data_IF_936233029366
#
_entry.id   IF_936233029366
#
_cell.length_a   1.000
_cell.length_b   1.000
_cell.length_c   1.000
_cell.angle_alpha   90.00
_cell.angle_beta   90.00
_cell.angle_gamma   90.00
#
_symmetry.space_group_name_H-M   'P 1'
#
loop_
_entity.id
_entity.type
_entity.pdbx_description
1 polymer ?
#
# COMPACT_ATOMS: atom_id res chain seq x y z
N UNK A 1 -10.28 -6.24 3.47
CA UNK A 1 -8.66 -5.73 3.19
C UNK A 1 -8.45 -4.58 3.75
N UNK A 2 -7.92 -3.89 4.54
CA UNK A 2 -7.85 -2.40 4.76
C UNK A 2 -6.18 -1.97 4.21
N UNK A 3 -5.33 -3.08 3.78
CA UNK A 3 -3.74 -2.79 4.16
C UNK A 3 -3.44 -1.85 3.84
N UNK A 4 -4.10 -0.74 2.88
CA UNK A 4 -3.61 0.82 2.84
C UNK A 4 -4.99 1.50 2.82
N UNK A 5 -5.76 1.08 2.17
CA UNK A 5 -7.12 2.02 3.05
C UNK A 5 -7.85 2.32 4.22
N UNK A 6 -7.54 1.37 5.37
CA UNK A 6 -8.06 1.33 6.54
C UNK A 6 -7.81 2.40 7.36
N UNK A 7 -6.18 2.78 7.13
CA UNK A 7 -5.97 4.26 8.24
C UNK A 7 -5.91 5.25 7.37
N UNK A 8 -6.89 5.61 6.40
CA UNK A 8 -7.99 6.70 5.92
C UNK A 8 -8.49 7.21 7.26
N UNK A 9 -8.94 6.34 8.36
CA UNK A 9 -9.81 6.61 9.34
C UNK A 9 -8.93 7.70 9.89
N UNK A 10 -7.58 7.99 10.42
CA UNK A 10 -7.25 8.70 10.63
C UNK A 10 -6.98 10.18 10.15
N UNK A 11 -7.15 10.05 8.56
CA UNK A 11 -6.66 11.09 7.64
C UNK A 11 -7.66 12.49 7.78
N UNK A 12 -7.72 13.26 7.60
CA UNK A 12 -8.35 14.31 8.07
C UNK A 12 -9.07 15.14 7.12
N UNK A 13 -8.52 14.90 5.55
CA UNK A 13 -9.35 15.04 4.55
C UNK A 13 -9.88 13.48 4.29
N UNK A 14 -9.44 12.59 3.99
CA UNK A 14 -10.07 11.61 3.41
C UNK A 14 -10.97 10.94 4.21
N UNK A 15 -10.97 10.56 5.27
CA UNK A 15 -11.50 9.52 6.07
C UNK A 15 -12.83 9.17 5.59
N UNK A 16 -13.51 10.26 4.98
CA UNK A 16 -14.82 9.84 4.58
C UNK A 16 -14.86 9.10 3.50
N UNK A 17 -13.73 8.40 2.74
CA UNK A 17 -13.84 7.39 1.61
C UNK A 17 -13.85 6.05 2.64
N UNK A 18 -13.54 6.08 3.82
CA UNK A 18 -13.58 5.23 4.98
C UNK A 18 -14.77 4.83 5.29
N UNK A 19 -16.30 5.74 5.16
CA UNK A 19 -17.19 5.78 6.01
C UNK A 19 -18.03 4.06 5.44
N UNK A 20 -18.83 3.52 6.64
CA UNK A 20 -18.90 2.05 6.38
C UNK A 20 -17.89 1.41 7.14
N UNK A 21 -16.62 1.66 7.39
CA UNK A 21 -16.15 0.83 7.58
C UNK A 21 -16.19 -0.16 8.57
N UNK A 22 -16.52 0.57 9.53
CA UNK A 22 -17.42 0.48 11.26
C UNK A 22 -18.29 -0.74 11.18
N UNK A 23 -19.15 -1.05 9.98
CA UNK A 23 -19.87 -2.21 10.26
C UNK A 23 -19.48 -3.58 9.65
N UNK A 24 -18.10 -3.21 9.39
CA UNK A 24 -16.93 -5.17 9.27
C UNK A 24 -17.14 -5.72 10.39
N UNK A 25 -16.56 -7.04 10.36
CA UNK A 25 -16.74 -7.66 11.17
C UNK A 25 -15.23 -8.25 11.88
N UNK A 26 -14.20 -7.81 10.62
CA UNK A 26 -12.95 -7.67 10.87
C UNK A 26 -12.64 -6.85 9.99
N UNK A 27 -11.55 -6.37 10.34
CA UNK A 27 -10.52 -5.80 8.87
C UNK A 27 -9.34 -5.63 9.28
N UNK A 28 -8.12 -6.12 8.60
CA UNK A 28 -7.17 -6.41 8.63
C UNK A 28 -6.29 -5.50 7.73
N UNK A 29 -5.32 -4.36 8.33
CA UNK A 29 -4.57 -3.13 8.24
C UNK A 29 -3.09 -3.45 8.63
N UNK A 30 -1.54 -2.40 7.42
CA UNK A 30 -0.44 -3.15 7.41
C UNK A 30 0.11 -1.80 8.51
N UNK A 31 0.19 -1.68 9.69
CA UNK A 31 0.90 -0.40 10.18
C UNK A 31 2.41 -0.11 9.89
N UNK A 32 3.13 -1.47 8.99
CA UNK A 32 4.19 -1.01 8.08
C UNK A 32 3.90 -0.31 7.07
N UNK A 33 2.84 -0.18 6.48
CA UNK A 33 2.81 0.80 5.67
C UNK A 33 2.56 2.04 5.48
N UNK A 34 1.13 2.70 5.81
CA UNK A 34 0.88 3.55 5.69
C UNK A 34 1.27 4.63 7.42
N UNK A 35 1.74 3.61 8.25
CA UNK A 35 2.30 3.96 10.00
C UNK A 35 3.82 3.84 9.74
N UNK A 36 4.48 3.75 8.55
CA UNK A 36 5.73 3.86 8.40
C UNK A 36 6.46 2.84 9.79
N UNK A 37 5.81 1.98 10.58
CA UNK A 37 6.63 1.40 11.33
C UNK A 37 7.48 0.16 10.71
N UNK A 38 8.63 0.15 11.47
CA UNK A 38 9.54 -0.94 11.31
C UNK A 38 9.12 -2.50 10.68
N UNK A 39 9.49 -2.81 9.28
CA UNK A 39 9.07 -4.12 8.91
C UNK A 39 9.37 -5.12 9.70
N UNK A 40 8.54 -6.52 10.05
CA UNK A 40 6.74 -6.18 9.93
C UNK A 40 5.97 -6.36 11.07
N UNK A 41 4.76 -5.26 10.28
CA UNK A 41 4.16 -5.31 11.21
C UNK A 41 2.22 -5.77 10.52
N UNK A 42 1.41 -6.42 10.58
CA UNK A 42 0.29 -6.70 10.59
C UNK A 42 -0.74 -6.54 11.41
N UNK A 43 -1.60 -6.21 11.39
CA UNK A 43 -2.90 -6.03 12.42
C UNK A 43 -3.88 -6.23 11.96
N UNK A 44 -4.54 -7.06 12.67
CA UNK A 44 -6.26 -7.60 12.68
C UNK A 44 -7.03 -6.87 13.71
N UNK A 45 -8.37 -6.17 13.29
CA UNK A 45 -9.55 -6.06 14.38
C UNK A 45 -10.78 -6.46 14.25
N UNK A 46 -10.95 -7.64 15.32
CA UNK A 46 -12.00 -8.14 14.93
C UNK A 46 -13.51 -7.68 15.91
N UNK A 47 -14.14 -7.60 15.85
CA UNK A 47 -15.15 -6.64 16.12
C UNK A 47 -16.38 -7.57 17.16
N UNK A 48 -16.29 -9.26 17.58
CA UNK A 48 -16.63 -9.80 18.16
C UNK A 48 -15.16 -11.12 18.90
N UNK A 49 -15.16 -10.03 20.52
CA UNK A 49 -13.88 -10.96 21.06
C UNK A 49 -14.26 -12.39 21.08
N UNK A 50 -15.45 -13.14 21.76
CA UNK A 50 -15.82 -14.18 21.85
C UNK A 50 -15.27 -15.44 20.71
N UNK A 51 -16.33 -14.43 19.41
CA UNK A 51 -15.65 -15.40 18.49
C UNK A 51 -14.36 -15.51 17.93
N UNK A 52 -13.79 -14.14 18.42
CA UNK A 52 -11.90 -14.83 17.58
C UNK A 52 -11.31 -15.47 18.48
N UNK A 53 -11.42 -15.41 20.11
CA UNK A 53 -11.17 -16.43 20.69
C UNK A 53 -11.64 -17.97 20.57
N UNK A 54 -12.59 -18.09 20.03
CA UNK A 54 -13.20 -18.94 20.06
C UNK A 54 -13.12 -20.11 18.76
N UNK A 55 -12.40 -19.38 17.98
CA UNK A 55 -11.56 -19.80 16.46
C UNK A 55 -10.40 -19.77 16.44
N UNK A 56 -9.56 -19.49 17.85
CA UNK A 56 -8.25 -19.93 17.28
C UNK A 56 -7.70 -20.31 19.01
N UNK A 57 -8.47 -20.32 19.86
CA UNK A 57 -8.33 -20.55 21.37
C UNK A 57 -8.07 -22.30 21.07
N UNK A 58 -6.71 -22.99 21.20
CA UNK A 58 -6.50 -24.46 21.80
C UNK A 58 -5.56 -24.12 22.39
N UNK A 59 -6.31 -24.31 23.69
CA UNK A 59 -5.65 -24.67 25.39
C UNK A 59 -5.29 -26.21 25.85
N UNK A 60 -4.13 -26.71 25.56
CA UNK A 60 -3.45 -28.03 25.97
C UNK A 60 -3.59 -27.85 27.78
N UNK A 61 -3.73 -28.42 28.00
CA UNK A 61 -3.72 -28.87 29.83
C UNK A 61 -2.37 -28.44 30.49
N UNK A 62 -1.79 -28.12 29.93
CA UNK A 62 -0.51 -27.70 30.21
C UNK A 62 -0.44 -26.05 30.31
N UNK A 63 -1.29 -25.13 29.33
CA UNK A 63 -1.40 -23.92 29.29
C UNK A 63 -2.98 -23.56 29.84
N UNK A 64 -4.00 -24.30 30.20
CA UNK A 64 -4.89 -23.98 31.26
C UNK A 64 -4.51 -22.91 32.02
N UNK A 65 -5.60 -21.99 32.30
CA UNK A 65 -5.65 -20.68 33.08
C UNK A 65 -5.80 -21.11 34.87
N UNK A 66 -4.75 -20.80 35.64
CA UNK A 66 -5.78 -21.10 36.97
C UNK A 66 -6.29 -20.17 37.34
N UNK A 67 -7.17 -20.23 38.75
CA UNK A 67 -7.38 -18.98 39.10
C UNK A 67 -6.81 -18.05 40.01
N UNK A 68 -5.10 -18.73 39.81
CA UNK A 68 -4.53 -17.33 41.01
C UNK A 68 -2.77 -18.07 40.67
N UNK A 69 -1.92 -17.30 40.57
CA UNK A 69 -0.17 -17.24 40.09
C UNK A 69 -0.06 -16.65 39.17
N UNK A 70 0.95 -17.17 38.63
CA UNK A 70 0.95 -16.82 37.27
C UNK A 70 0.68 -16.75 36.26
N UNK A 71 0.33 -17.67 36.14
CA UNK A 71 -1.00 -18.57 35.21
C UNK A 71 -2.41 -18.26 35.52
N UNK A 72 -2.90 -16.76 36.19
CA UNK A 72 -3.82 -16.61 35.97
C UNK A 72 -4.64 -15.02 34.92
N UNK A 73 -3.81 -14.82 34.68
CA UNK A 73 -3.75 -14.21 33.41
C UNK A 73 -4.44 -14.37 32.23
N UNK A 74 -5.84 -14.04 32.21
CA UNK A 74 -6.68 -14.20 30.68
C UNK A 74 -7.56 -13.46 30.53
N UNK A 75 -7.81 -13.54 29.02
CA UNK A 75 -6.74 -14.35 27.90
C UNK A 75 -5.58 -14.16 27.71
N UNK A 76 -5.30 -15.05 27.12
CA UNK A 76 -3.97 -15.44 26.57
C UNK A 76 -3.56 -14.79 25.18
N UNK A 77 -2.56 -14.19 25.06
CA UNK A 77 -2.81 -13.64 23.28
C UNK A 77 -2.53 -14.57 22.64
N UNK A 78 -1.88 -15.82 22.92
CA UNK A 78 -1.63 -16.97 22.20
C UNK A 78 -3.48 -17.29 21.59
N UNK A 79 -4.48 -16.86 21.93
CA UNK A 79 -5.80 -17.52 22.33
C UNK A 79 -6.38 -16.44 20.28
N UNK A 80 -5.83 -15.62 20.16
CA UNK A 80 -6.27 -14.81 19.36
C UNK A 80 -5.47 -15.02 17.56
N UNK A 81 -4.86 -16.09 17.63
CA UNK A 81 -3.69 -16.16 16.31
C UNK A 81 -3.04 -17.58 16.41
N UNK A 82 -2.61 -18.10 15.69
CA UNK A 82 -1.84 -19.21 15.20
C UNK A 82 -0.54 -19.39 15.48
N UNK A 83 0.09 -18.19 16.12
CA UNK A 83 0.95 -18.36 16.89
C UNK A 83 1.28 -18.01 18.55
N UNK A 84 1.59 -19.30 18.85
CA UNK A 84 1.90 -19.54 20.66
C UNK A 84 2.98 -18.39 21.05
N UNK A 85 4.02 -18.29 20.10
CA UNK A 85 5.14 -17.33 20.87
C UNK A 85 5.27 -16.80 19.27
N UNK A 86 5.61 -15.30 20.22
CA UNK A 86 5.61 -14.14 18.72
C UNK A 86 6.23 -13.07 19.07
N UNK A 87 6.95 -12.63 18.40
CA UNK A 87 7.53 -10.58 19.25
C UNK A 87 6.69 -9.85 19.07
N UNK A 88 7.16 -9.03 20.03
CA UNK A 88 5.92 -7.68 20.30
C UNK A 88 6.22 -6.98 19.53
N UNK A 89 5.62 -7.27 18.37
CA UNK A 89 5.23 -6.01 17.20
C UNK A 89 4.61 -4.88 17.11
N UNK A 90 3.62 -5.08 18.15
CA UNK A 90 2.71 -3.68 19.05
C UNK A 90 3.72 -2.65 19.68
N UNK A 91 4.76 -3.40 20.30
CA UNK A 91 5.80 -2.30 20.51
C UNK A 91 6.32 -1.12 19.94
N UNK A 92 6.40 -1.16 18.41
CA UNK A 92 7.30 -0.37 17.58
C UNK A 92 6.40 0.39 17.18
N UNK A 93 5.05 -0.03 16.84
CA UNK A 93 3.57 0.78 16.34
C UNK A 93 3.47 1.75 16.97
N UNK A 94 3.47 1.09 19.06
CA UNK A 94 3.14 1.92 19.79
C UNK A 94 3.87 3.04 20.06
N UNK A 95 5.16 2.73 20.56
CA UNK A 95 6.25 3.58 20.47
C UNK A 95 6.48 5.00 19.18
N UNK A 96 5.96 4.57 17.82
CA UNK A 96 5.66 5.53 16.59
C UNK A 96 4.64 6.39 16.59
N UNK A 97 3.74 5.72 17.73
CA UNK A 97 1.97 6.55 17.40
C UNK A 97 3.12 7.81 19.05
N UNK A 98 3.02 7.23 19.73
CA UNK A 98 4.20 8.22 21.35
C UNK A 98 4.50 9.36 20.67
N UNK A 99 5.46 8.73 19.81
CA UNK A 99 6.90 9.98 19.35
C UNK A 99 6.44 10.84 18.62
N UNK A 100 5.18 10.58 17.74
CA UNK A 100 5.22 10.83 16.23
C UNK A 100 3.02 11.91 16.44
N UNK A 101 2.98 11.26 16.86
CA UNK A 101 1.38 11.28 16.79
C UNK A 101 0.12 11.00 16.02
N UNK A 102 -0.84 10.67 16.25
CA UNK A 102 -1.94 10.07 15.00
C UNK A 102 -2.11 11.45 14.27
N UNK A 103 -2.40 12.64 14.90
CA UNK A 103 -2.55 13.55 13.37
C UNK A 103 -1.27 13.43 12.22
N UNK A 104 -0.26 13.26 12.85
CA UNK A 104 1.08 13.36 11.61
C UNK A 104 0.89 12.57 11.02
N UNK A 105 0.58 11.17 11.33
CA UNK A 105 0.10 10.32 10.28
C UNK A 105 -0.92 10.30 9.53
N UNK A 106 -1.80 11.03 9.98
CA UNK A 106 -3.22 11.66 9.30
C UNK A 106 -2.73 12.54 8.15
N UNK A 107 -1.86 13.19 8.29
CA UNK A 107 -1.83 14.47 7.30
C UNK A 107 -0.67 13.88 6.18
N UNK A 108 0.29 13.32 6.51
CA UNK A 108 1.27 12.18 5.61
C UNK A 108 0.32 10.93 4.61
N UNK A 109 -1.10 10.55 5.12
CA UNK A 109 -1.65 9.83 4.65
C UNK A 109 -2.65 11.05 3.61
N UNK A 110 -2.61 11.84 4.04
CA UNK A 110 -3.89 13.00 3.46
C UNK A 110 -2.67 13.40 1.95
N UNK A 111 -1.15 13.47 2.35
CA UNK A 111 -0.25 13.42 1.43
C UNK A 111 0.09 13.17 0.03
N UNK A 112 0.10 11.82 0.71
CA UNK A 112 -0.20 10.59 -0.59
C UNK A 112 -0.93 10.88 -1.53
N UNK A 113 -1.77 10.93 -0.80
CA UNK A 113 -3.52 11.01 -2.22
C UNK A 113 -3.12 11.95 -2.70
N UNK A 114 -2.79 13.49 -2.24
CA UNK A 114 -2.37 14.70 -2.61
C UNK A 114 -1.59 14.52 -3.79
N UNK A 115 -0.78 13.91 -3.56
CA UNK A 115 0.59 13.29 -4.27
C UNK A 115 0.37 11.69 -5.64
N UNK A 116 -0.87 10.92 -5.47
CA UNK A 116 -1.01 10.46 -6.26
C UNK A 116 -2.23 11.41 -7.54
N UNK A 117 -2.61 12.41 -6.93
CA UNK A 117 -3.89 13.32 -8.07
C UNK A 117 -2.51 14.06 -8.67
N UNK A 118 -1.63 14.36 -8.32
CA UNK A 118 -0.32 16.00 -8.69
C UNK A 118 0.01 14.77 -9.98
N UNK A 119 0.38 13.27 -9.84
CA UNK A 119 0.81 12.12 -10.80
C UNK A 119 -0.16 12.25 -11.79
N UNK A 120 -1.94 11.89 -11.45
CA UNK A 120 -2.40 11.36 -12.58
C UNK A 120 -3.10 12.83 -12.99
N UNK A 121 -2.33 14.05 -12.72
CA UNK A 121 -2.89 15.25 -13.60
C UNK A 121 -1.77 15.26 -14.89
N UNK A 122 -0.48 15.09 -14.07
CA UNK A 122 0.53 14.88 -14.89
C UNK A 122 0.18 14.04 -16.12
N UNK A 123 -0.15 12.95 -16.05
CA UNK A 123 -0.60 11.64 -16.67
C UNK A 123 -1.46 12.21 -17.36
N UNK A 124 -2.47 12.55 -17.36
CA UNK A 124 -3.59 13.15 -18.40
C UNK A 124 -3.00 14.62 -19.02
N UNK A 125 -2.28 15.22 -18.74
CA UNK A 125 -1.78 16.75 -19.34
C UNK A 125 -1.01 15.93 -20.31
N UNK A 126 -0.05 14.58 -20.81
CA UNK A 126 0.76 14.27 -21.66
C UNK A 126 0.45 13.18 -22.40
N UNK A 127 0.22 13.84 -23.62
CA UNK A 127 -0.56 12.91 -24.82
C UNK A 127 0.01 11.75 -25.26
N UNK A 128 1.38 11.09 -24.45
CA UNK A 128 2.41 9.92 -24.51
C UNK A 128 2.16 9.17 -23.28
N UNK A 129 1.25 9.35 -22.71
CA UNK A 129 0.47 8.80 -21.20
C UNK A 129 -0.75 8.52 -21.17
N UNK A 130 -1.32 7.23 -20.74
CA UNK A 130 -2.46 6.62 -20.61
C UNK A 130 -2.13 6.09 -19.07
N UNK A 131 -3.87 7.42 -18.57
CA UNK A 131 -4.10 6.53 -16.76
C UNK A 131 -4.89 5.95 -17.32
N UNK A 132 -4.90 4.72 -16.55
CA UNK A 132 -5.94 3.76 -16.31
C UNK A 132 -7.17 4.28 -15.87
N UNK A 133 -7.20 5.15 -14.68
CA UNK A 133 -8.30 5.38 -13.72
C UNK A 133 -7.76 6.71 -12.97
N UNK A 134 -8.72 7.50 -12.72
CA UNK A 134 -8.64 8.20 -11.42
C UNK A 134 -8.32 7.46 -9.87
N UNK A 135 -7.17 8.07 -9.47
CA UNK A 135 -6.76 7.14 -7.78
C UNK A 135 -7.69 7.56 -7.20
N UNK A 136 -8.51 6.54 -6.25
CA UNK A 136 -9.12 6.75 -5.76
C UNK A 136 -8.53 6.80 -3.95
N UNK A 137 -7.21 6.49 -3.94
CA UNK A 137 -5.95 6.65 -2.66
C UNK A 137 -4.53 6.92 -3.55
N UNK A 138 -3.71 6.67 -2.83
CA UNK A 138 -2.33 6.97 -3.14
C UNK A 138 -1.84 5.78 -4.11
N UNK A 139 -2.29 5.07 -5.07
CA UNK A 139 -1.73 3.86 -6.20
C UNK A 139 -2.24 4.85 -7.66
N UNK A 140 -1.23 5.04 -8.42
CA UNK A 140 -1.34 5.63 -9.64
C UNK A 140 -1.30 4.81 -10.66
N UNK A 141 -2.23 3.95 -11.30
CA UNK A 141 -2.02 2.95 -12.21
C UNK A 141 -2.19 3.53 -13.68
N UNK A 142 -0.69 4.00 -14.54
CA UNK A 142 -0.32 4.56 -15.85
C UNK A 142 0.23 4.00 -17.28
N UNK A 143 0.51 4.02 -18.40
CA UNK A 143 1.15 3.07 -18.92
C UNK A 143 1.98 4.77 -19.96
N UNK A 144 2.87 4.46 -20.62
CA UNK A 144 3.66 4.62 -22.02
C UNK A 144 2.75 4.27 -23.08
N UNK A 145 1.91 5.18 -24.05
CA UNK A 145 1.19 5.08 -25.20
C UNK A 145 0.97 5.83 -26.20
N UNK A 146 2.10 5.66 -27.34
CA UNK A 146 1.98 6.35 -29.04
C UNK A 146 1.09 6.64 -29.17
N UNK A 147 -0.17 5.54 -28.96
CA UNK A 147 -1.73 6.33 -29.33
C UNK A 147 -1.75 4.81 -30.71
N UNK A 148 -0.48 4.21 -31.33
CA UNK A 148 -0.54 3.51 -32.26
C UNK A 148 -0.30 2.49 -32.20
N UNK A 149 0.08 1.54 -30.69
CA UNK A 149 0.75 0.46 -30.80
C UNK A 149 -0.23 -0.71 -30.40
N UNK A 150 -0.43 -2.18 -30.59
CA UNK A 150 -1.10 -3.14 -29.87
C UNK A 150 -1.30 -3.25 -28.33
N UNK A 151 -2.10 -3.89 -27.70
CA UNK A 151 -1.80 -4.27 -26.45
C UNK A 151 -0.20 -5.01 -25.97
N UNK A 152 -0.57 -6.16 -27.08
CA UNK A 152 0.93 -6.75 -26.56
C UNK A 152 2.45 -5.91 -26.55
N UNK A 153 2.18 -4.89 -27.64
CA UNK A 153 3.63 -4.22 -28.04
C UNK A 153 3.63 -3.31 -26.84
N UNK A 154 2.59 -2.40 -26.36
CA UNK A 154 2.42 -2.00 -25.09
C UNK A 154 2.73 -2.31 -24.05
N UNK A 155 2.79 -3.70 -23.85
CA UNK A 155 2.72 -4.60 -22.79
C UNK A 155 4.35 -4.45 -22.52
N UNK A 156 4.87 -5.00 -23.62
CA UNK A 156 6.63 -4.98 -23.81
C UNK A 156 7.53 -3.64 -23.94
N UNK A 157 6.87 -2.58 -24.19
CA UNK A 157 7.32 -1.56 -24.00
C UNK A 157 7.48 -1.00 -22.20
N UNK A 158 6.44 -1.16 -22.15
CA UNK A 158 6.18 -0.75 -20.28
C UNK A 158 6.72 -1.48 -19.53
N UNK A 159 6.83 -2.74 -19.61
CA UNK A 159 7.86 -3.60 -18.87
C UNK A 159 9.50 -3.07 -19.16
N UNK A 160 9.94 -2.94 -20.66
CA UNK A 160 11.16 -2.15 -20.79
C UNK A 160 11.50 -1.04 -20.22
N UNK A 161 10.58 -0.13 -20.53
CA UNK A 161 10.18 1.35 -19.32
C UNK A 161 10.58 1.06 -17.71
N UNK A 162 9.98 -0.52 -17.14
CA UNK A 162 9.61 -0.17 -15.74
C UNK A 162 11.58 -0.70 -15.74
N UNK A 163 11.75 -1.80 -15.84
CA UNK A 163 13.08 -2.22 -15.69
C UNK A 163 14.29 -1.36 -16.08
N UNK A 164 14.40 -0.78 -17.57
CA UNK A 164 15.64 0.57 -17.36
C UNK A 164 15.26 1.68 -16.60
N UNK A 165 14.12 1.90 -15.55
CA UNK A 165 13.66 2.57 -14.58
C UNK A 165 14.62 2.12 -13.69
N UNK A 166 14.39 0.92 -13.05
CA UNK A 166 15.18 0.81 -12.22
C UNK A 166 16.22 0.42 -12.23
N UNK A 167 17.01 0.28 -13.33
CA UNK A 167 18.65 -0.58 -13.44
C UNK A 167 19.06 0.87 -13.36
N UNK A 168 18.75 2.16 -13.85
CA UNK A 168 18.96 3.52 -13.96
C UNK A 168 18.92 4.41 -12.29
N UNK A 169 18.49 3.60 -11.11
CA UNK A 169 17.83 3.75 -9.96
C UNK A 169 16.95 5.24 -10.07
N UNK A 170 16.17 5.51 -11.55
CA UNK A 170 15.58 6.67 -11.76
C UNK A 170 14.64 6.17 -10.41
N UNK A 171 13.46 5.06 -10.50
CA UNK A 171 12.34 5.26 -9.57
C UNK A 171 12.26 3.48 -9.63
N UNK A 172 11.35 3.05 -8.59
CA UNK A 172 10.93 1.80 -8.20
C UNK A 172 9.19 1.59 -8.35
N UNK A 173 9.05 1.59 -9.29
CA UNK A 173 7.79 1.28 -10.12
C UNK A 173 7.29 -0.22 -9.76
N UNK A 174 6.17 -0.79 -9.59
CA UNK A 174 5.78 -2.17 -10.07
C UNK A 174 4.32 -2.36 -11.49
N UNK A 175 4.34 -3.02 -11.88
CA UNK A 175 3.32 -3.37 -13.06
C UNK A 175 2.04 -4.37 -12.03
N UNK A 176 0.86 -3.90 -13.31
CA UNK A 176 -0.59 -4.69 -13.14
C UNK A 176 -0.66 -4.99 -13.72
N UNK A 177 -1.81 -5.91 -14.43
CA UNK A 177 -2.48 -6.35 -15.53
C UNK A 177 -3.95 -6.32 -15.06
N UNK A 178 -5.33 -5.35 -15.98
CA UNK A 178 -6.23 -5.01 -15.86
C UNK A 178 -7.04 -5.62 -17.20
N UNK A 179 -8.02 -6.28 -17.06
CA UNK A 179 -8.91 -6.23 -18.17
C UNK A 179 -7.91 -6.62 -19.34
N UNK A 180 -6.97 -7.38 -19.48
CA UNK A 180 -5.83 -8.08 -20.36
C UNK A 180 -4.74 -6.05 -20.62
N UNK A 181 -5.34 -5.47 -20.17
CA UNK A 181 -4.18 -4.19 -20.52
C UNK A 181 -3.17 -4.16 -19.38
N UNK A 182 -2.31 -3.61 -19.96
CA UNK A 182 -0.65 -3.64 -18.64
C UNK A 182 -0.54 -2.32 -18.60
N UNK A 183 -0.15 -1.54 -17.60
CA UNK A 183 0.15 -0.52 -16.92
C UNK A 183 1.31 -0.66 -16.19
N UNK A 184 1.89 0.29 -15.62
CA UNK A 184 2.77 0.65 -14.65
C UNK A 184 2.09 1.12 -13.13
N UNK A 185 2.55 0.26 -12.08
CA UNK A 185 1.96 1.13 -11.08
C UNK A 185 2.56 1.72 -10.14
N UNK A 186 2.81 2.78 -9.71
CA UNK A 186 2.94 3.29 -8.81
C UNK A 186 2.20 3.91 -7.62
N UNK A 187 3.10 3.20 -6.28
CA UNK A 187 1.88 2.97 -5.42
C UNK A 187 2.99 4.15 -4.29
N UNK A 188 2.41 5.27 -4.02
CA UNK A 188 2.71 6.42 -3.49
C UNK A 188 2.96 6.32 -1.82
N UNK A 189 3.44 5.39 -1.01
CA UNK A 189 3.35 5.15 -0.01
C UNK A 189 4.73 5.93 1.70
N UNK A 190 5.59 6.37 0.61
CA UNK A 190 6.99 6.96 1.38
C UNK A 190 6.71 8.68 1.75
N UNK A 191 6.68 8.98 2.77
CA UNK A 191 6.90 10.23 3.61
C UNK A 191 8.33 10.79 3.43
N UNK A 192 8.72 11.18 2.68
CA UNK A 192 9.95 11.59 2.10
C UNK A 192 9.42 11.57 0.59
N UNK A 193 8.72 10.76 -0.24
CA UNK A 193 8.01 11.47 -1.44
C UNK A 193 7.94 13.17 -1.68
N UNK A 194 8.29 13.66 -2.63
CA UNK A 194 7.91 15.21 -2.96
C UNK A 194 7.16 15.06 -4.07
N UNK A 195 6.69 16.45 -4.68
CA UNK A 195 5.91 16.15 -6.25
C UNK A 195 7.41 15.87 -7.02
N UNK A 196 8.08 16.54 -6.98
CA UNK A 196 9.44 16.46 -7.96
C UNK A 196 9.94 15.10 -8.39
N UNK A 197 9.79 14.24 -7.32
CA UNK A 197 10.05 12.74 -7.38
C UNK A 197 8.99 12.21 -8.57
N UNK A 198 7.70 12.34 -8.67
CA UNK A 198 6.53 12.63 -9.05
C UNK A 198 6.44 13.05 -10.99
N UNK A 199 7.02 14.14 -10.64
CA UNK A 199 7.47 14.62 -12.30
C UNK A 199 8.87 14.31 -12.92
N UNK A 200 8.98 13.63 -12.54
CA UNK A 200 10.31 13.17 -12.59
C UNK A 200 10.16 11.34 -13.56
N UNK A 201 9.20 10.61 -12.73
CA UNK A 201 8.56 9.58 -13.10
C UNK A 201 7.70 9.75 -14.24
N UNK A 202 6.91 10.58 -14.30
CA UNK A 202 6.51 11.00 -15.41
C UNK A 202 7.18 11.35 -16.78
N UNK A 203 8.36 11.93 -16.51
CA UNK A 203 9.46 12.54 -17.63
C UNK A 203 9.97 11.31 -18.20
N UNK A 204 10.59 10.79 -17.07
CA UNK A 204 11.59 9.35 -17.63
C UNK A 204 10.53 8.11 -18.41
N UNK A 205 9.19 8.19 -17.62
CA UNK A 205 8.46 7.07 -18.61
C UNK A 205 8.37 7.71 -19.94
N UNK A 206 8.20 9.03 -20.54
CA UNK A 206 7.98 9.27 -21.91
C UNK A 206 9.62 9.35 -22.46
N UNK A 207 10.70 9.71 -21.97
CA UNK A 207 11.59 9.98 -22.57
C UNK A 207 12.28 8.05 -23.16
N UNK A 208 11.87 6.85 -21.68
CA UNK A 208 12.66 5.74 -21.98
C UNK A 208 11.44 4.95 -23.03
N UNK A 209 10.09 5.51 -23.27
CA UNK A 209 8.95 5.27 -23.90
C UNK A 209 9.25 5.63 -25.51
N UNK A 210 9.77 6.75 -26.27
CA UNK A 210 10.36 7.24 -26.89
C UNK A 210 11.33 6.31 -27.34
N UNK A 211 12.75 6.17 -26.85
CA UNK A 211 13.99 5.52 -26.89
C UNK A 211 13.64 4.15 -27.62
N UNK A 212 12.77 3.36 -26.54
CA UNK A 212 12.82 2.34 -26.75
C UNK A 212 12.06 2.08 -28.00
N UNK A 213 10.58 2.45 -28.75
CA UNK A 213 9.86 2.78 -30.13
C UNK A 213 11.24 3.48 -30.92
N UNK A 214 11.78 4.55 -30.85
CA UNK A 214 13.20 4.32 -31.91
C UNK A 214 13.76 3.23 -32.43
N UNK A 215 14.34 2.96 -31.53
CA UNK A 215 15.35 1.51 -31.32
C UNK A 215 14.51 0.22 -31.69
N UNK A 216 12.96 0.16 -32.03
CA UNK A 216 12.39 -0.61 -32.42
C UNK A 216 12.26 -0.47 -33.87
N UNK A 217 12.25 1.12 -34.54
CA UNK A 217 11.82 1.29 -36.01
C UNK A 217 13.41 1.11 -36.90
N UNK A 218 14.24 0.92 -35.71
CA UNK A 218 15.86 1.05 -36.74
C UNK A 218 16.15 -0.08 -36.79
N UNK A 219 15.25 -1.25 -36.80
CA UNK A 219 15.76 -2.78 -37.08
C UNK A 219 14.78 -3.08 -37.92
#
# INVERSE_FOLDING_TARGET
>A
DGCIGALLAIAPMNKHKVAGMEAAHSIALDPHKSLHAPFEVGCVLVRDFEVHRGTFALTPEYLENTSRGIAAAAPWLHDFGTQTSRGFRALKVWMSLQEHGIEKFGRLIDQNIEQATHLSNKIEADPLLELMLEPSLNIVCYRYNPGNSSEEELKDINLEIMMQMQEAGAAAVSDTTVNGRHFLRAAIANHRTKNEDLDLLATETVRLGNSIVEKSKAV
#
